data_IF_395766175704
#
_entry.id   IF_395766175704
#
_cell.length_a   1.000
_cell.length_b   1.000
_cell.length_c   1.000
_cell.angle_alpha   90.00
_cell.angle_beta   90.00
_cell.angle_gamma   90.00
#
_symmetry.space_group_name_H-M   'P 1'
#
loop_
_entity.id
_entity.type
_entity.pdbx_description
1 polymer ?
#
# COMPACT_ATOMS: atom_id res chain seq x y z
N UNK A 1 1.35 -10.49 -6.73
CA UNK A 1 0.19 -9.63 -6.21
C UNK A 1 -0.31 -10.06 -4.91
N UNK A 2 -0.68 -9.01 -4.14
CA UNK A 2 -0.16 -9.11 -2.66
C UNK A 2 -1.08 -10.71 -2.06
N UNK A 3 -2.15 -10.74 -2.75
CA UNK A 3 -3.15 -11.64 -2.02
C UNK A 3 -3.26 -13.17 -3.85
N UNK A 4 -2.28 -12.96 -4.26
CA UNK A 4 -1.65 -14.28 -5.05
C UNK A 4 -2.47 -14.45 -5.92
N UNK A 5 -2.96 -15.99 -6.61
CA UNK A 5 -3.93 -16.33 -7.27
C UNK A 5 -4.98 -16.63 -6.59
N UNK A 6 -5.26 -16.05 -5.44
CA UNK A 6 -6.85 -15.89 -4.20
C UNK A 6 -7.37 -14.91 -4.89
N UNK A 7 -6.58 -13.87 -5.28
CA UNK A 7 -7.31 -12.39 -5.55
C UNK A 7 -9.06 -12.79 -6.43
N UNK A 8 -9.94 -12.69 -6.10
CA UNK A 8 -10.98 -12.32 -7.52
C UNK A 8 -11.18 -11.65 -8.07
N UNK A 9 -10.79 -10.01 -7.57
CA UNK A 9 -11.10 -8.50 -8.25
C UNK A 9 -11.85 -7.85 -6.73
N UNK A 10 -11.89 -8.53 -5.68
CA UNK A 10 -12.37 -8.36 -4.51
C UNK A 10 -11.63 -8.24 -3.42
N UNK A 11 -11.70 -7.19 -2.35
CA UNK A 11 -11.35 -7.41 -1.52
C UNK A 11 -12.33 -6.72 -0.32
N UNK A 12 -12.65 -8.51 0.67
CA UNK A 12 -13.16 -8.20 1.45
C UNK A 12 -12.40 -8.04 2.76
N UNK A 13 -13.67 -7.78 3.93
CA UNK A 13 -13.22 -7.08 5.38
C UNK A 13 -12.35 -8.97 6.03
N UNK A 14 -12.79 -10.14 5.75
CA UNK A 14 -12.15 -11.32 5.37
C UNK A 14 -10.35 -11.23 5.21
N UNK A 15 -10.45 -10.99 3.85
CA UNK A 15 -9.11 -10.40 3.61
C UNK A 15 -8.00 -9.53 4.17
N UNK A 16 -8.85 -8.69 4.71
CA UNK A 16 -8.06 -7.37 5.55
C UNK A 16 -7.62 -7.97 6.66
N UNK A 17 -8.23 -9.08 7.37
CA UNK A 17 -7.71 -9.31 8.71
C UNK A 17 -7.07 -10.89 8.33
N UNK A 18 -7.17 -11.52 7.24
CA UNK A 18 -5.61 -12.21 7.08
C UNK A 18 -4.29 -12.44 7.35
N UNK A 19 -3.71 -12.99 8.09
CA UNK A 19 -2.61 -12.58 8.35
C UNK A 19 -1.61 -13.40 7.00
N UNK A 20 -0.52 -12.44 6.39
CA UNK A 20 0.32 -13.02 5.42
C UNK A 20 1.54 -11.84 5.66
N UNK A 21 2.41 -11.86 5.45
CA UNK A 21 3.51 -11.01 5.36
C UNK A 21 3.41 -9.78 4.71
N UNK A 22 2.32 -9.88 3.89
CA UNK A 22 2.46 -8.99 2.58
C UNK A 22 1.07 -7.34 3.38
N UNK A 23 0.31 -7.72 4.18
CA UNK A 23 -0.87 -7.34 4.48
C UNK A 23 -0.80 -6.13 5.62
N UNK A 24 0.01 -5.49 5.47
CA UNK A 24 0.18 -4.10 5.98
C UNK A 24 -0.74 -3.85 6.89
N UNK A 25 -2.31 -4.22 6.69
CA UNK A 25 -3.47 -4.15 8.27
C UNK A 25 -3.21 -4.69 9.39
N UNK A 26 -2.01 -6.07 9.49
CA UNK A 26 -1.78 -6.67 10.68
C UNK A 26 -0.58 -7.21 10.53
N UNK A 27 0.54 -6.88 9.81
CA UNK A 27 1.83 -6.30 9.90
C UNK A 27 2.46 -4.86 10.56
N UNK A 28 3.24 -5.03 11.42
CA UNK A 28 3.72 -3.44 11.69
C UNK A 28 5.26 -3.51 10.54
N UNK A 29 5.08 -2.50 9.59
CA UNK A 29 6.34 -1.62 8.37
C UNK A 29 6.16 -2.01 7.62
N UNK A 30 7.26 -2.04 6.70
CA UNK A 30 6.60 -2.64 5.23
C UNK A 30 7.05 -4.00 4.85
N UNK A 31 6.63 -4.58 3.98
CA UNK A 31 6.53 -6.25 3.36
C UNK A 31 7.75 -6.37 3.22
N UNK A 32 8.12 -7.63 2.61
CA UNK A 32 9.42 -8.36 3.02
C UNK A 32 10.16 -8.14 1.48
N UNK A 33 9.34 -7.38 0.65
CA UNK A 33 9.61 -7.44 -1.38
C UNK A 33 8.77 -6.16 -1.50
N UNK A 34 9.22 -5.70 -2.65
CA UNK A 34 8.12 -4.45 -3.28
C UNK A 34 7.15 -5.02 -3.85
N UNK A 35 5.91 -4.58 -3.91
CA UNK A 35 4.61 -5.07 -4.47
C UNK A 35 4.32 -4.90 -6.09
N UNK A 36 4.67 -4.10 -6.47
CA UNK A 36 4.55 -3.62 -7.90
C UNK A 36 5.98 -2.79 -7.83
N UNK A 37 6.31 -3.06 -9.53
CA UNK A 37 7.64 -2.04 -9.96
C UNK A 37 7.36 -0.30 -9.94
N UNK A 38 8.03 0.04 -9.32
CA UNK A 38 8.37 1.98 -9.15
C UNK A 38 8.11 2.38 -9.93
N UNK A 39 7.62 3.50 -10.17
CA UNK A 39 7.72 4.70 -11.43
C UNK A 39 9.27 5.55 -10.64
N UNK A 40 9.82 6.38 -11.90
CA UNK A 40 10.50 6.85 -11.00
C UNK A 40 10.29 8.00 -10.26
N UNK A 41 9.01 8.97 -10.51
CA UNK A 41 8.23 9.66 -9.47
C UNK A 41 8.20 9.34 -8.01
N UNK A 42 7.68 7.72 -7.83
CA UNK A 42 7.67 6.87 -6.81
C UNK A 42 8.85 6.91 -6.33
N UNK A 43 10.30 6.68 -6.26
CA UNK A 43 11.34 6.87 -6.10
C UNK A 43 11.92 8.24 -5.63
N UNK A 44 11.89 8.72 -6.50
CA UNK A 44 11.84 10.67 -5.94
C UNK A 44 11.44 10.87 -4.71
N UNK A 45 9.95 10.48 -4.74
CA UNK A 45 9.37 11.09 -3.38
C UNK A 45 9.00 10.36 -1.96
N UNK A 46 9.95 9.28 -2.26
CA UNK A 46 10.54 8.31 -1.30
C UNK A 46 12.00 8.65 -0.52
N UNK A 47 12.83 8.78 -1.41
CA UNK A 47 13.85 9.64 -1.10
C UNK A 47 14.36 11.32 -0.96
N UNK A 48 13.10 12.12 -1.27
CA UNK A 48 12.53 13.52 -0.90
C UNK A 48 11.66 13.58 -0.50
N UNK A 49 11.32 12.65 0.77
CA UNK A 49 9.56 12.84 1.14
C UNK A 49 9.48 14.58 1.70
N UNK A 50 8.25 15.03 1.43
CA UNK A 50 8.06 16.38 2.50
C UNK A 50 7.57 16.13 3.55
N UNK A 51 8.23 17.58 4.51
CA UNK A 51 8.17 16.66 5.94
C UNK A 51 7.11 17.53 6.65
N UNK A 52 5.90 16.93 7.07
CA UNK A 52 4.53 16.65 7.50
C UNK A 52 4.41 16.09 8.70
N UNK A 53 3.76 16.74 9.39
CA UNK A 53 2.83 16.07 10.50
C UNK A 53 1.77 15.04 10.17
N UNK A 54 1.79 14.93 8.88
CA UNK A 54 0.51 14.07 8.64
C UNK A 54 0.84 12.53 8.60
N UNK A 55 -0.55 11.85 9.14
CA UNK A 55 0.06 10.35 9.85
C UNK A 55 -1.52 9.72 8.77
N UNK A 56 -2.29 10.53 8.65
CA UNK A 56 -3.70 9.92 7.66
C UNK A 56 -3.81 10.67 6.10
N UNK A 57 -3.74 10.05 5.23
CA UNK A 57 -4.89 10.69 3.95
C UNK A 57 -6.19 10.00 3.69
N UNK A 58 -7.00 10.14 2.78
CA UNK A 58 -8.28 10.28 2.54
C UNK A 58 -8.20 10.96 0.76
N UNK A 59 -8.15 10.34 -0.18
CA UNK A 59 -8.64 10.69 -1.50
C UNK A 59 -9.80 11.21 -1.43
N UNK A 60 -9.38 12.38 -1.79
CA UNK A 60 -11.06 13.37 -2.18
C UNK A 60 -12.26 13.05 -2.95
N UNK A 61 -11.43 11.94 -3.54
CA UNK A 61 -12.35 11.81 -4.99
C UNK A 61 -12.52 12.45 -5.94
N UNK A 62 -11.73 13.10 -5.86
CA UNK A 62 -11.71 13.65 -7.16
C UNK A 62 -10.86 14.07 -8.46
N UNK A 63 -9.98 12.37 -8.03
CA UNK A 63 -8.62 11.92 -8.58
C UNK A 63 -7.82 12.38 -8.94
N UNK A 64 -7.18 13.17 -7.98
CA UNK A 64 -5.56 13.75 -8.14
C UNK A 64 -4.78 12.81 -8.82
N UNK A 65 -4.21 13.87 -10.24
CA UNK A 65 -3.09 12.82 -10.77
C UNK A 65 -1.77 13.46 -10.19
#
# INVERSE_FOLDING_TARGET
MVWGENYNGNIRKKDLETKTPYNTYVIDGLPPTPIAMPSESSLQAVANPEKTDFYYFVADGSGGA
#
